data_IF_186362431280
#
_entry.id   IF_186362431280
#
_cell.length_a   1.000
_cell.length_b   1.000
_cell.length_c   1.000
_cell.angle_alpha   90.00
_cell.angle_beta   90.00
_cell.angle_gamma   90.00
#
_symmetry.space_group_name_H-M   'P 1'
#
loop_
_entity.id
_entity.type
_entity.pdbx_description
1 polymer ?
#
# COMPACT_ATOMS: atom_id res chain seq x y z
N UNK A 1 -9.07 -23.54 2.52
CA UNK A 1 -10.01 -23.38 2.45
C UNK A 1 -10.35 -23.86 0.87
N UNK A 2 -11.38 -24.35 0.44
CA UNK A 2 -11.84 -25.03 -0.96
C UNK A 2 -11.49 -24.00 -2.11
N UNK A 3 -10.36 -24.20 -3.12
CA UNK A 3 -10.10 -23.50 -4.39
C UNK A 3 -11.50 -22.27 -4.95
N UNK A 4 -12.63 -23.23 -4.90
CA UNK A 4 -14.09 -22.74 -5.51
C UNK A 4 -14.39 -21.68 -4.85
N UNK A 5 -14.52 -21.06 -3.08
CA UNK A 5 -14.82 -20.50 -2.15
C UNK A 5 -14.38 -19.38 -2.42
N UNK A 6 -12.95 -19.50 -2.66
CA UNK A 6 -11.55 -18.43 -3.24
C UNK A 6 -12.32 -17.89 -4.25
N UNK A 7 -11.97 -18.75 -5.51
CA UNK A 7 -12.51 -18.53 -6.86
C UNK A 7 -13.90 -17.68 -6.82
N UNK A 8 -14.46 -17.68 -6.09
CA UNK A 8 -15.96 -16.90 -5.89
C UNK A 8 -16.22 -15.82 -5.30
N UNK A 9 -14.95 -15.45 -4.41
CA UNK A 9 -14.78 -14.13 -3.66
C UNK A 9 -14.11 -13.68 -4.69
N UNK A 10 -13.42 -13.36 -5.62
CA UNK A 10 -12.53 -13.08 -6.29
C UNK A 10 -12.88 -12.55 -7.35
N UNK A 11 -14.16 -13.39 -8.13
CA UNK A 11 -15.02 -13.00 -9.10
C UNK A 11 -16.01 -12.08 -8.26
N UNK A 12 -16.45 -12.03 -7.13
CA UNK A 12 -17.00 -11.07 -6.72
C UNK A 12 -16.56 -9.57 -6.38
N UNK A 13 -15.56 -9.96 -5.97
CA UNK A 13 -14.72 -9.13 -5.76
C UNK A 13 -14.14 -7.98 -7.04
N UNK A 14 -13.79 -8.74 -8.06
CA UNK A 14 -14.33 -8.08 -9.64
C UNK A 14 -15.26 -7.37 -10.03
N UNK A 15 -16.41 -8.03 -10.09
CA UNK A 15 -17.84 -7.62 -10.65
C UNK A 15 -17.97 -5.80 -9.73
N UNK A 16 -17.73 -6.25 -8.63
CA UNK A 16 -17.79 -4.99 -7.80
C UNK A 16 -16.79 -4.03 -8.30
N UNK A 17 -15.71 -4.35 -8.38
CA UNK A 17 -14.59 -3.20 -8.92
C UNK A 17 -15.30 -2.59 -10.54
N UNK A 18 -15.72 -3.91 -11.03
CA UNK A 18 -16.23 -3.75 -12.80
C UNK A 18 -17.26 -2.46 -12.54
N UNK A 19 -18.49 -2.87 -11.36
CA UNK A 19 -19.56 -1.78 -10.91
C UNK A 19 -19.30 -0.43 -10.47
N UNK A 20 -18.28 -0.43 -10.02
CA UNK A 20 -18.00 0.80 -9.36
C UNK A 20 -17.42 1.93 -10.60
N UNK A 21 -16.56 0.59 -11.49
CA UNK A 21 -15.31 1.67 -12.32
C UNK A 21 -16.56 2.14 -13.63
N UNK A 22 -17.67 1.34 -13.57
CA UNK A 22 -18.66 1.63 -14.89
C UNK A 22 -19.54 2.73 -14.20
N UNK A 23 -19.74 2.85 -13.16
CA UNK A 23 -21.01 3.73 -12.57
C UNK A 23 -19.73 5.33 -12.50
N UNK A 24 -18.51 5.57 -11.60
CA UNK A 24 -18.16 6.09 -11.57
C UNK A 24 -16.99 6.53 -12.83
N UNK A 25 -17.12 5.98 -13.60
CA UNK A 25 -16.50 6.34 -15.68
C UNK A 25 -17.46 7.06 -16.36
N UNK A 26 -18.76 6.50 -15.73
CA UNK A 26 -19.88 6.88 -17.23
C UNK A 26 -20.03 8.93 -17.13
N UNK A 27 -19.87 9.16 -18.67
CA UNK A 27 -19.97 10.39 -18.82
C UNK A 27 -18.69 10.97 -18.27
N UNK A 28 -17.62 10.71 -18.53
CA UNK A 28 -16.60 11.02 -18.10
C UNK A 28 -16.15 11.88 -19.46
N UNK A 29 -15.40 13.14 -19.92
CA UNK A 29 -14.81 14.05 -20.87
C UNK A 29 -13.32 13.58 -20.29
N UNK A 30 -13.06 14.43 -21.60
CA UNK A 30 -11.47 14.72 -21.61
C UNK A 30 -11.01 15.47 -19.89
N UNK A 31 -11.91 16.00 -19.29
CA UNK A 31 -11.34 16.93 -17.84
C UNK A 31 -11.48 16.25 -17.14
N UNK A 32 -12.55 15.03 -17.08
CA UNK A 32 -12.84 13.81 -16.51
C UNK A 32 -12.08 12.84 -16.06
N UNK A 33 -11.39 12.22 -17.51
CA UNK A 33 -9.89 11.64 -17.68
C UNK A 33 -9.34 12.00 -16.96
N UNK A 34 -8.25 12.88 -17.31
CA UNK A 34 -6.80 13.34 -16.52
C UNK A 34 -7.23 13.80 -15.03
N UNK A 35 -8.17 14.63 -14.94
CA UNK A 35 -8.19 15.63 -13.15
C UNK A 35 -9.42 15.34 -12.77
N UNK A 36 -10.34 14.26 -13.21
CA UNK A 36 -11.68 14.01 -12.42
C UNK A 36 -12.46 15.20 -12.42
N UNK A 37 -12.65 16.60 -13.35
CA UNK A 37 -12.95 17.71 -13.62
C UNK A 37 -12.78 18.78 -12.20
N UNK A 38 -12.00 17.77 -11.35
CA UNK A 38 -11.23 18.86 -10.15
C UNK A 38 -12.77 19.19 -9.14
N UNK A 39 -13.15 17.98 -9.49
CA UNK A 39 -14.82 17.76 -7.87
C UNK A 39 -14.72 16.99 -7.23
N UNK A 40 -13.58 16.32 -6.65
CA UNK A 40 -13.12 14.97 -5.56
C UNK A 40 -13.38 16.02 -4.37
N UNK A 41 -14.26 14.85 -3.84
CA UNK A 41 -13.96 15.91 -2.01
C UNK A 41 -12.68 15.33 -1.59
N UNK A 42 -11.92 16.19 -0.80
CA UNK A 42 -10.80 15.68 -0.46
C UNK A 42 -10.29 14.34 0.64
N UNK A 43 -11.45 14.07 1.34
CA UNK A 43 -11.03 13.01 2.14
C UNK A 43 -11.51 11.66 1.75
N UNK A 44 -12.59 11.84 0.56
CA UNK A 44 -12.05 10.33 -0.72
C UNK A 44 -10.90 10.48 -1.47
N UNK A 45 -10.59 11.66 -1.96
CA UNK A 45 -9.23 11.14 -2.41
C UNK A 45 -8.08 11.09 -1.43
N UNK A 46 -7.70 11.25 -0.09
CA UNK A 46 -7.07 11.33 0.94
C UNK A 46 -7.26 9.37 1.60
N UNK A 47 -8.16 8.92 1.36
CA UNK A 47 -8.49 7.45 1.65
C UNK A 47 -8.23 6.77 0.37
N UNK A 48 -8.08 6.68 -0.55
CA UNK A 48 -7.86 6.16 -2.21
C UNK A 48 -6.32 6.62 -2.05
N UNK A 49 -6.01 7.79 -1.58
CA UNK A 49 -4.27 7.78 -2.04
C UNK A 49 -3.49 6.42 -0.56
N UNK A 50 -4.59 6.26 0.59
CA UNK A 50 -3.61 4.95 1.36
C UNK A 50 -3.96 4.02 0.50
N UNK A 51 -4.64 3.58 0.00
CA UNK A 51 -4.74 2.42 -1.06
C UNK A 51 -4.14 2.33 -1.89
N UNK A 52 -3.73 3.52 -2.88
CA UNK A 52 -2.68 3.84 -3.71
C UNK A 52 -1.13 3.64 -3.81
N UNK A 53 -0.53 4.00 -2.07
CA UNK A 53 0.64 3.95 -1.82
C UNK A 53 0.40 2.19 -0.91
N UNK A 54 -0.37 1.84 -0.22
CA UNK A 54 -0.37 0.19 0.67
C UNK A 54 -0.59 -0.43 -0.74
N UNK A 55 0.46 -1.49 -1.33
CA UNK A 55 -0.37 -2.57 -1.97
C UNK A 55 -0.19 -3.96 -1.24
N UNK A 56 -0.50 -4.79 -1.99
CA UNK A 56 -0.87 -6.06 -1.59
C UNK A 56 0.47 -7.06 -0.97
N UNK A 57 1.66 -5.93 -1.63
CA UNK A 57 3.26 -6.66 -1.06
C UNK A 57 3.33 -5.70 0.13
N UNK A 58 2.44 -4.95 0.58
CA UNK A 58 2.87 -4.51 1.69
C UNK A 58 2.05 -4.92 3.28
N UNK A 59 0.91 -5.71 2.42
CA UNK A 59 0.17 -6.27 3.91
C UNK A 59 1.24 -7.74 3.56
N UNK A 60 2.11 -7.85 3.16
CA UNK A 60 3.05 -9.41 3.50
C UNK A 60 4.41 -8.74 4.30
N UNK A 61 4.59 -7.91 3.72
CA UNK A 61 6.12 -7.29 3.67
C UNK A 61 6.45 -6.64 5.18
N UNK A 62 5.25 -5.62 5.49
CA UNK A 62 5.31 -4.82 7.18
C UNK A 62 4.96 -5.82 7.93
N UNK A 63 4.25 -6.98 7.88
CA UNK A 63 4.41 -7.75 9.33
C UNK A 63 5.52 -8.84 8.81
N UNK A 64 5.99 -9.58 8.12
CA UNK A 64 7.26 -10.22 8.05
C UNK A 64 8.35 -9.74 8.25
N UNK A 65 8.32 -7.85 8.11
CA UNK A 65 9.99 -7.18 8.54
C UNK A 65 9.96 -7.54 10.35
N UNK A 66 8.97 -7.34 10.63
CA UNK A 66 8.84 -7.11 12.44
C UNK A 66 9.80 -7.56 12.99
N UNK A 67 10.12 -9.06 12.67
CA UNK A 67 11.11 -10.22 13.04
C UNK A 67 12.52 -9.66 13.02
N UNK A 68 13.23 -8.74 12.06
CA UNK A 68 14.07 -8.30 11.79
C UNK A 68 14.56 -7.10 12.11
N UNK A 69 13.40 -6.10 12.39
CA UNK A 69 13.49 -4.84 12.54
C UNK A 69 12.46 -4.53 13.45
N UNK A 70 11.24 -5.03 14.13
CA UNK A 70 10.57 -4.56 14.65
C UNK A 70 9.90 -3.21 14.50
N UNK A 71 9.85 -2.41 15.52
CA UNK A 71 8.62 -1.67 15.23
C UNK A 71 9.40 -0.19 14.42
N UNK A 72 10.88 -0.62 14.05
CA UNK A 72 11.82 1.03 13.36
C UNK A 72 11.01 1.55 12.08
N UNK A 73 10.12 0.53 11.19
CA UNK A 73 9.41 1.19 10.17
C UNK A 73 8.65 2.16 10.26
N UNK A 74 8.26 2.36 11.71
CA UNK A 74 7.70 3.61 12.06
C UNK A 74 8.02 4.99 12.04
N UNK A 75 9.82 4.82 12.64
CA UNK A 75 10.55 5.88 12.37
C UNK A 75 10.42 6.71 10.97
N UNK A 76 10.37 5.51 9.82
CA UNK A 76 10.34 6.28 8.56
C UNK A 76 8.99 6.57 8.16
N UNK A 77 7.78 6.07 8.79
CA UNK A 77 6.53 6.60 8.74
C UNK A 77 6.37 7.89 9.32
N UNK A 78 6.64 8.43 10.08
CA UNK A 78 6.99 9.74 11.09
C UNK A 78 8.02 10.53 10.22
N UNK A 79 9.05 10.23 8.91
CA UNK A 79 9.21 11.11 8.09
C UNK A 79 8.08 10.96 6.69
N UNK A 80 7.68 10.04 6.42
CA UNK A 80 6.40 10.41 5.26
C UNK A 80 5.44 11.52 5.79
N UNK A 81 5.17 11.66 6.95
CA UNK A 81 3.99 12.92 7.65
C UNK A 81 5.50 14.17 7.18
N UNK A 82 6.38 14.45 7.62
CA UNK A 82 6.93 15.88 7.71
C UNK A 82 6.87 15.65 5.62
N UNK A 83 7.37 14.68 5.11
CA UNK A 83 7.58 15.20 4.06
C UNK A 83 5.81 15.41 3.02
N UNK A 84 4.65 14.87 3.78
CA UNK A 84 3.69 15.41 3.33
C UNK A 84 3.35 16.65 3.29
N UNK A 85 3.83 17.19 4.75
CA UNK A 85 3.73 18.70 4.81
C UNK A 85 4.24 19.13 3.92
N UNK A 86 5.33 19.18 3.56
CA UNK A 86 6.44 19.29 2.40
C UNK A 86 5.45 19.77 1.40
N UNK A 87 5.37 18.73 0.77
CA UNK A 87 4.78 18.54 -0.46
C UNK A 87 3.01 19.54 -0.15
N UNK A 88 2.48 19.48 0.69
CA UNK A 88 1.58 20.17 0.56
C UNK A 88 1.40 21.60 1.01
N UNK A 89 2.71 22.50 1.48
CA UNK A 89 3.04 23.33 1.61
C UNK A 89 4.25 24.17 0.70
N UNK A 90 4.82 23.02 -0.02
CA UNK A 90 5.67 23.69 -1.24
C UNK A 90 5.46 22.97 -2.63
N UNK A 91 5.16 21.92 -2.79
CA UNK A 91 5.03 21.42 -4.31
C UNK A 91 3.32 21.72 -4.88
N UNK A 92 2.43 21.21 -4.25
CA UNK A 92 1.22 21.78 -4.19
C UNK A 92 0.64 23.34 -4.34
N UNK A 93 1.12 24.16 -3.72
CA UNK A 93 1.67 25.51 -3.96
C UNK A 93 1.66 25.74 -5.47
N UNK A 94 2.84 25.27 -5.78
CA UNK A 94 4.11 25.18 -7.26
C UNK A 94 2.85 25.10 -8.54
N UNK A 95 2.29 23.98 -7.75
CA UNK A 95 1.25 23.02 -9.35
C UNK A 95 0.11 23.72 -9.14
N UNK A 96 -0.46 24.15 -8.33
CA UNK A 96 -1.21 25.81 -8.43
C UNK A 96 -1.52 26.79 -9.27
N UNK A 97 -0.39 27.38 -8.70
CA UNK A 97 0.32 28.72 -9.04
C UNK A 97 0.45 28.80 -10.85
N UNK A 98 1.08 27.30 -11.23
CA UNK A 98 1.61 27.50 -12.60
C UNK A 98 1.04 26.67 -13.43
N UNK A 99 -0.67 26.76 -13.08
CA UNK A 99 -1.55 25.99 -13.19
C UNK A 99 -1.01 24.30 -13.95
N UNK A 100 0.22 23.95 -13.58
CA UNK A 100 0.89 22.75 -14.07
C UNK A 100 -0.27 21.38 -13.70
N UNK A 101 -0.78 20.47 -15.23
CA UNK A 101 -0.63 18.64 -14.79
C UNK A 101 0.07 18.27 -14.32
N UNK A 102 1.57 18.45 -15.02
CA UNK A 102 2.31 17.45 -14.83
C UNK A 102 3.48 18.34 -14.55
N UNK A 103 4.80 17.62 -13.34
CA UNK A 103 6.09 17.76 -12.98
C UNK A 103 6.89 18.05 -13.85
N UNK A 104 6.54 17.50 -15.56
CA UNK A 104 7.18 17.28 -16.80
C UNK A 104 7.36 18.64 -17.12
N UNK A 105 6.19 18.96 -17.46
CA UNK A 105 5.68 20.43 -17.39
C UNK A 105 6.80 21.67 -16.91
N UNK A 106 6.40 21.38 -15.27
CA UNK A 106 7.66 22.23 -15.03
C UNK A 106 9.10 22.15 -15.54
N UNK A 107 9.71 21.33 -15.36
CA UNK A 107 10.94 20.64 -16.21
C UNK A 107 11.01 21.69 -17.39
N UNK A 108 9.76 20.87 -18.47
CA UNK A 108 10.26 22.18 -19.84
C UNK A 108 10.37 23.66 -19.95
N UNK A 109 9.17 23.71 -19.15
CA UNK A 109 9.09 25.46 -19.03
C UNK A 109 10.75 26.07 -18.01
N UNK A 110 11.44 25.37 -17.44
CA UNK A 110 13.15 25.49 -16.61
C UNK A 110 13.89 25.47 -17.36
N UNK A 111 13.88 24.36 -18.08
CA UNK A 111 14.89 23.43 -18.33
C UNK A 111 15.13 23.18 -19.87
N UNK A 112 13.98 23.26 -20.61
CA UNK A 112 13.44 23.00 -21.95
C UNK A 112 12.74 21.42 -22.28
N UNK A 113 12.79 21.22 -23.52
CA UNK A 113 11.92 20.29 -24.13
C UNK A 113 12.94 18.67 -23.94
N UNK A 114 13.94 19.01 -23.51
CA UNK A 114 15.16 17.97 -23.55
C UNK A 114 14.77 17.40 -21.96
N UNK A 115 14.92 18.07 -21.01
CA UNK A 115 14.38 17.65 -19.47
C UNK A 115 13.22 16.99 -19.38
N UNK A 116 12.35 18.17 -20.27
CA UNK A 116 10.71 17.37 -20.19
C UNK A 116 10.68 15.74 -20.66
N UNK A 117 11.34 15.71 -22.03
CA UNK A 117 11.56 14.47 -22.19
C UNK A 117 12.15 13.34 -21.63
N UNK A 118 13.02 13.49 -21.15
CA UNK A 118 14.17 12.45 -20.09
C UNK A 118 13.37 12.21 -19.27
N UNK A 119 12.85 13.24 -18.34
CA UNK A 119 11.98 13.22 -17.41
C UNK A 119 10.53 11.86 -17.40
N UNK A 120 10.24 12.42 -18.46
CA UNK A 120 8.65 11.60 -19.07
C UNK A 120 8.97 10.35 -19.53
N UNK A 121 10.66 9.68 -19.71
CA UNK A 121 11.03 8.80 -20.30
C UNK A 121 11.81 7.75 -18.59
N UNK A 122 12.10 8.09 -17.71
CA UNK A 122 12.22 8.05 -16.83
C UNK A 122 11.64 7.19 -15.71
N UNK A 123 10.09 8.45 -15.61
CA UNK A 123 8.82 7.83 -15.43
C UNK A 123 8.46 6.74 -15.84
N UNK A 124 8.38 6.57 -17.17
CA UNK A 124 7.61 5.38 -17.71
C UNK A 124 7.89 4.33 -17.42
N UNK A 125 9.67 3.87 -18.07
CA UNK A 125 10.47 2.96 -17.64
C UNK A 125 10.31 2.18 -15.80
N UNK A 126 10.47 3.65 -15.06
CA UNK A 126 9.81 3.28 -14.03
C UNK A 126 8.60 2.68 -13.43
N UNK A 127 7.85 3.25 -14.09
CA UNK A 127 6.08 2.52 -13.70
C UNK A 127 5.94 1.13 -14.08
N UNK A 128 6.59 1.12 -15.35
CA UNK A 128 6.62 -0.50 -16.07
C UNK A 128 7.19 -0.99 -15.00
N UNK A 129 8.44 -1.05 -15.12
CA UNK A 129 9.08 -1.94 -14.15
C UNK A 129 8.44 -2.19 -12.13
N UNK A 130 7.73 -1.25 -11.96
CA UNK A 130 7.25 -1.42 -10.67
C UNK A 130 5.82 -1.80 -10.66
N UNK A 131 5.14 -1.84 -11.75
CA UNK A 131 3.99 -2.48 -12.44
C UNK A 131 4.18 -4.09 -12.37
N UNK A 132 5.25 -4.41 -13.82
CA UNK A 132 5.73 -5.65 -13.82
C UNK A 132 6.10 -6.63 -12.69
N UNK A 133 6.90 -5.71 -11.76
CA UNK A 133 7.02 -6.61 -10.76
C UNK A 133 5.58 -6.52 -9.58
N UNK A 134 4.66 -6.00 -9.36
CA UNK A 134 3.70 -5.96 -8.53
C UNK A 134 2.70 -7.04 -9.39
N UNK A 135 2.60 -7.06 -10.68
CA UNK A 135 1.43 -7.57 -11.33
C UNK A 135 2.19 -9.34 -11.43
N UNK A 136 3.47 -9.30 -11.06
CA UNK A 136 3.99 -10.76 -11.11
C UNK A 136 3.93 -11.37 -9.45
N UNK A 137 3.83 -10.67 -8.44
CA UNK A 137 3.69 -11.05 -7.26
C UNK A 137 1.68 -11.73 -6.74
N UNK A 138 0.87 -10.89 -8.12
CA UNK A 138 -0.37 -10.67 -7.51
C UNK A 138 -0.65 -12.71 -8.66
N UNK A 139 0.06 -12.22 -10.19
CA UNK A 139 0.05 -13.15 -10.93
C UNK A 139 -0.18 -14.75 -9.91
N UNK A 140 1.41 -14.74 -9.53
CA UNK A 140 2.29 -15.82 -8.45
C UNK A 140 0.92 -16.63 -7.50
N UNK A 141 0.24 -15.50 -6.85
CA UNK A 141 -0.52 -15.69 -5.57
C UNK A 141 -1.77 -16.44 -6.50
N UNK A 142 -2.29 -15.61 -7.55
CA UNK A 142 -3.34 -16.20 -7.87
C UNK A 142 -2.90 -17.47 -8.66
N UNK A 143 -2.31 -17.84 -9.10
CA UNK A 143 -1.39 -19.19 -9.71
C UNK A 143 -1.62 -20.23 -8.53
N UNK A 144 -0.65 -20.30 -7.44
CA UNK A 144 -0.76 -20.98 -6.53
C UNK A 144 -2.10 -21.47 -5.55
N UNK A 145 -2.92 -20.59 -5.86
CA UNK A 145 -4.26 -20.60 -4.93
C UNK A 145 -5.80 -21.21 -5.84
N UNK A 146 -5.01 -20.56 -7.17
CA UNK A 146 -6.82 -21.12 -7.85
C UNK A 146 -6.31 -21.60 -9.07
N UNK A 147 -5.23 -21.41 -10.02
CA UNK A 147 -5.05 -21.68 -11.44
C UNK A 147 -3.93 -23.07 -11.58
N UNK A 148 -3.65 -23.78 -10.60
CA UNK A 148 -2.61 -24.42 -10.47
C UNK A 148 -3.68 -25.75 -9.81
N UNK A 149 -4.52 -25.65 -9.14
CA UNK A 149 -5.57 -26.74 -8.72
C UNK A 149 -6.45 -27.07 -9.96
N UNK A 150 -6.26 -26.35 -11.03
CA UNK A 150 -7.31 -26.17 -12.68
C UNK A 150 -6.05 -26.50 -13.49
N UNK A 151 -4.75 -27.07 -13.29
CA UNK A 151 -3.97 -27.30 -14.62
C UNK A 151 -3.77 -25.74 -15.21
N UNK A 152 -3.95 -24.54 -14.65
CA UNK A 152 -4.44 -23.71 -16.08
C UNK A 152 -2.38 -23.52 -15.62
N UNK A 153 -1.92 -23.07 -17.18
CA UNK A 153 -0.65 -22.44 -17.32
C UNK A 153 -0.57 -20.77 -16.82
N UNK A 154 0.74 -20.76 -16.27
CA UNK A 154 1.02 -19.81 -15.83
C UNK A 154 0.88 -17.95 -16.90
N UNK A 155 0.52 -18.41 -18.09
CA UNK A 155 1.02 -17.56 -19.10
C UNK A 155 -0.84 -17.45 -19.07
N UNK A 156 -1.71 -17.76 -19.08
CA UNK A 156 -3.18 -17.65 -19.32
C UNK A 156 -3.58 -16.83 -18.20
N UNK A 157 -2.65 -16.93 -17.13
CA UNK A 157 -3.31 -16.54 -15.87
C UNK A 157 -2.76 -14.89 -16.13
N UNK A 158 -1.47 -14.30 -16.40
CA UNK A 158 -0.65 -13.45 -16.35
C UNK A 158 -2.02 -12.22 -17.63
N UNK A 159 -1.93 -13.23 -18.88
CA UNK A 159 -3.06 -12.77 -20.19
C UNK A 159 -4.39 -12.20 -19.41
N UNK A 160 -5.23 -12.77 -18.30
CA UNK A 160 -6.24 -12.52 -17.83
C UNK A 160 -6.54 -11.71 -16.97
N UNK A 161 -5.47 -11.66 -16.06
CA UNK A 161 -5.31 -10.78 -15.07
C UNK A 161 -5.01 -9.19 -16.23
N UNK A 162 -4.22 -9.24 -16.82
CA UNK A 162 -4.05 -8.18 -17.63
C UNK A 162 -5.12 -7.39 -18.52
N UNK A 163 -6.23 -8.47 -18.68
CA UNK A 163 -7.33 -8.32 -19.40
C UNK A 163 -8.08 -7.86 -18.54
N UNK A 164 -8.44 -8.16 -17.61
CA UNK A 164 -9.55 -7.84 -16.54
C UNK A 164 -8.83 -6.56 -16.14
N UNK A 165 -7.47 -6.10 -15.60
CA UNK A 165 -7.24 -5.15 -15.26
C UNK A 165 -7.36 -3.76 -16.27
N UNK A 166 -7.47 -4.18 -18.12
CA UNK A 166 -7.52 -3.43 -18.64
C UNK A 166 -8.95 -2.79 -18.71
N UNK A 167 -9.46 -3.57 -18.43
CA UNK A 167 -10.73 -3.86 -18.99
C UNK A 167 -12.04 -3.03 -18.07
N UNK A 168 -11.67 -2.74 -16.86
CA UNK A 168 -12.39 -2.15 -15.70
C UNK A 168 -11.51 -0.54 -15.65
N UNK A 169 -10.46 -0.27 -16.83
CA UNK A 169 -9.67 0.89 -16.58
C UNK A 169 -9.98 1.57 -17.76
N UNK A 170 -9.76 1.24 -18.76
CA UNK A 170 -10.28 1.79 -20.24
C UNK A 170 -10.97 2.76 -20.41
N UNK A 171 -11.83 3.05 -19.36
CA UNK A 171 -13.16 3.81 -19.30
C UNK A 171 -13.07 5.30 -18.39
N UNK A 172 -12.73 4.51 -16.99
CA UNK A 172 -13.15 5.37 -15.84
C UNK A 172 -11.60 7.10 -15.94
N UNK A 173 -10.88 6.67 -16.26
CA UNK A 173 -9.61 8.09 -16.18
C UNK A 173 -9.39 7.49 -14.26
N UNK A 174 -9.00 8.77 -14.18
CA UNK A 174 -8.86 9.21 -12.47
C UNK A 174 -9.79 9.33 -12.16
N UNK A 175 -11.00 9.41 -11.97
CA UNK A 175 -12.18 9.35 -11.24
C UNK A 175 -12.83 7.71 -10.98
N UNK A 176 -12.88 7.00 -11.94
CA UNK A 176 -12.96 5.65 -11.86
C UNK A 176 -11.85 5.26 -11.06
N UNK A 177 -10.14 5.33 -10.70
CA UNK A 177 -9.53 5.01 -10.32
C UNK A 177 -9.99 5.51 -8.81
N UNK A 178 -9.68 6.60 -8.44
CA UNK A 178 -10.16 7.18 -7.17
C UNK A 178 -11.52 6.58 -6.15
N UNK A 179 -12.33 6.39 -6.90
CA UNK A 179 -13.48 4.89 -6.40
C UNK A 179 -13.09 3.40 -6.09
N UNK A 180 -12.30 2.97 -6.98
CA UNK A 180 -11.42 1.71 -7.01
C UNK A 180 -10.40 1.47 -5.82
N UNK A 181 -9.61 2.77 -5.85
CA UNK A 181 -8.77 2.58 -4.58
C UNK A 181 -9.66 2.50 -3.30
N UNK A 182 -10.30 3.72 -3.27
CA UNK A 182 -11.10 3.27 -1.85
C UNK A 182 -11.42 2.51 -1.61
N UNK A 183 -12.36 1.54 -2.28
CA UNK A 183 -13.08 -0.27 -2.01
C UNK A 183 -11.58 -0.79 -2.00
N UNK A 184 -10.61 -0.86 -2.51
CA UNK A 184 -9.69 -1.25 -1.64
C UNK A 184 -8.66 -0.97 -0.81
N UNK A 185 -8.76 0.27 -0.35
CA UNK A 185 -8.22 0.83 0.85
C UNK A 185 -9.29 0.03 2.10
N UNK A 186 -10.43 0.48 1.93
CA UNK A 186 -11.48 -0.60 2.79
C UNK A 186 -11.17 -1.79 2.77
N UNK A 187 -11.34 -3.05 1.90
CA UNK A 187 -11.09 -4.11 1.65
C UNK A 187 -9.91 -4.37 2.35
N UNK A 188 -8.41 -3.61 2.37
CA UNK A 188 -7.16 -3.65 3.12
C UNK A 188 -7.30 -3.23 4.46
N UNK A 189 -8.01 -2.59 4.86
CA UNK A 189 -8.12 -1.94 6.17
C UNK A 189 -8.86 -2.88 7.20
N UNK A 190 -10.05 -3.38 6.65
CA UNK A 190 -10.91 -4.56 7.02
C UNK A 190 -10.07 -5.66 7.16
N UNK A 191 -9.43 -6.26 6.19
CA UNK A 191 -8.71 -7.55 5.90
C UNK A 191 -7.98 -7.41 7.08
N UNK A 192 -7.03 -6.19 7.60
CA UNK A 192 -5.68 -6.20 8.67
C UNK A 192 -7.07 -6.46 10.00
N UNK A 193 -8.00 -5.52 10.20
CA UNK A 193 -8.43 -5.76 11.63
C UNK A 193 -8.89 -6.87 11.56
N UNK A 194 -9.85 -7.64 10.57
CA UNK A 194 -10.48 -8.84 10.80
C UNK A 194 -9.20 -10.48 11.26
N UNK A 195 -8.09 -10.11 10.50
CA UNK A 195 -7.02 -10.91 11.03
C UNK A 195 -6.69 -10.64 12.48
N UNK A 196 -6.32 -9.22 12.96
CA UNK A 196 -5.88 -8.82 13.95
C UNK A 196 -6.66 -9.50 15.06
N UNK A 197 -8.34 -9.17 14.89
CA UNK A 197 -9.20 -9.59 15.67
C UNK A 197 -9.55 -11.32 15.68
N UNK A 198 -9.21 -12.34 14.36
CA UNK A 198 -9.22 -13.50 14.75
C UNK A 198 -8.39 -14.47 15.22
N UNK A 199 -6.98 -13.43 15.35
CA UNK A 199 -5.63 -13.66 16.05
C UNK A 199 -6.07 -13.69 17.73
N UNK A 200 -6.83 -12.75 17.94
CA UNK A 200 -6.93 -11.88 19.26
C UNK A 200 -7.66 -13.13 20.15
N UNK A 201 -8.89 -13.40 19.10
CA UNK A 201 -9.47 -14.57 19.54
C UNK A 201 -9.14 -15.32 19.75
N UNK A 202 -8.27 -16.28 18.71
CA UNK A 202 -7.60 -17.99 18.75
C UNK A 202 -6.67 -17.77 20.58
N UNK A 203 -5.93 -16.47 20.59
CA UNK A 203 -5.11 -16.63 21.81
C UNK A 203 -5.77 -16.31 23.11
N UNK A 204 -7.50 -16.46 23.15
CA UNK A 204 -8.18 -15.80 24.24
C UNK A 204 -7.67 -14.86 24.86
N UNK A 205 -6.99 -13.79 23.41
CA UNK A 205 -6.98 -12.54 23.99
C UNK A 205 -8.10 -11.39 24.37
N UNK A 206 -7.89 -10.69 25.77
CA UNK A 206 -8.91 -9.73 25.95
C UNK A 206 -8.37 -8.24 24.64
N UNK A 207 -9.14 -6.88 24.86
CA UNK A 207 -8.80 -6.06 24.18
C UNK A 207 -7.62 -5.32 24.92
N UNK A 208 -7.36 -5.57 26.11
CA UNK A 208 -6.20 -4.82 27.33
C UNK A 208 -5.23 -6.57 27.30
N UNK A 209 -5.24 -7.05 27.07
CA UNK A 209 -4.30 -8.53 26.99
C UNK A 209 -3.73 -8.53 25.53
N UNK A 210 -4.58 -7.85 24.44
CA UNK A 210 -3.85 -7.58 23.60
C UNK A 210 -2.81 -6.23 23.24
N UNK A 211 -3.28 -5.28 23.86
CA UNK A 211 -2.55 -4.01 23.93
C UNK A 211 -1.11 -4.46 24.69
N UNK A 212 -1.31 -5.30 26.25
CA UNK A 212 -0.49 -6.17 26.64
C UNK A 212 0.91 -6.59 25.90
N UNK A 213 0.19 -7.74 25.22
CA UNK A 213 0.85 -8.78 24.81
C UNK A 213 1.93 -7.94 23.41
N UNK A 214 0.93 -6.85 22.98
CA UNK A 214 2.38 -6.14 21.79
C UNK A 214 3.44 -5.10 22.61
N UNK A 215 2.68 -4.41 23.49
CA UNK A 215 3.20 -3.60 24.25
C UNK A 215 4.50 -3.91 25.21
N UNK A 216 4.71 -4.97 25.56
CA UNK A 216 5.86 -5.60 26.39
C UNK A 216 6.99 -6.31 25.38
N UNK A 217 6.41 -6.92 24.15
CA UNK A 217 6.72 -7.33 23.76
C UNK A 217 8.31 -6.88 22.52
N UNK A 218 9.69 -7.29 22.64
CA UNK A 218 10.48 -6.80 22.32
C UNK A 218 10.90 -6.31 21.35
N UNK A 219 10.05 -7.13 20.13
CA UNK A 219 9.65 -6.61 18.74
C UNK A 219 8.77 -5.63 18.41
N UNK A 220 8.12 -4.78 19.51
CA UNK A 220 7.20 -3.36 19.73
C UNK A 220 8.41 -2.11 19.81
N UNK A 221 9.65 -2.40 19.79
CA UNK A 221 10.63 -1.44 20.18
C UNK A 221 10.20 -0.77 18.74
N UNK A 222 10.36 0.70 19.03
CA UNK A 222 10.05 1.41 17.86
C UNK A 222 11.11 2.48 17.82
N UNK A 223 11.60 3.49 18.75
CA UNK A 223 12.91 4.03 18.36
C UNK A 223 14.08 3.37 18.61
N UNK A 224 15.30 3.58 17.82
CA UNK A 224 16.81 2.96 17.64
C UNK A 224 17.57 4.73 17.52
N UNK A 225 18.03 4.66 18.63
CA UNK A 225 18.89 6.33 19.02
C UNK A 225 20.51 5.51 19.24
N UNK A 226 20.92 4.31 19.58
CA UNK A 226 21.80 3.83 20.55
C UNK A 226 23.31 3.68 19.56
N UNK A 227 22.99 3.09 18.26
CA UNK A 227 24.11 2.94 17.37
C UNK A 227 23.99 3.46 15.69
N UNK A 228 24.62 4.41 15.71
CA UNK A 228 24.36 5.63 14.37
C UNK A 228 24.70 4.44 12.97
N UNK A 229 25.71 3.03 13.19
CA UNK A 229 25.80 2.17 12.01
C UNK A 229 24.63 1.30 11.83
N UNK A 230 23.79 1.18 12.91
CA UNK A 230 22.83 0.71 12.63
C UNK A 230 21.94 1.17 11.66
N UNK A 231 20.67 -0.01 10.91
CA UNK A 231 20.17 0.41 9.71
C UNK A 231 18.44 0.81 10.11
N UNK A 232 18.84 0.76 11.50
CA UNK A 232 17.27 0.72 12.28
C UNK A 232 17.62 2.23 12.89
N UNK A 233 18.87 2.77 12.92
CA UNK A 233 19.24 4.18 12.68
C UNK A 233 17.91 5.15 13.20
N UNK A 234 17.42 5.95 14.13
CA UNK A 234 16.45 7.09 14.17
C UNK A 234 16.47 8.21 12.47
N UNK A 235 17.19 8.71 12.63
CA UNK A 235 17.48 9.86 11.30
C UNK A 235 17.85 9.18 10.01
N UNK A 236 18.77 8.28 10.51
CA UNK A 236 18.61 7.41 8.66
C UNK A 236 17.11 7.16 8.02
N UNK A 237 16.55 6.88 9.13
CA UNK A 237 15.09 5.83 8.59
C UNK A 237 14.53 7.33 8.68
N UNK A 238 14.17 8.01 9.28
CA UNK A 238 13.65 9.42 9.32
C UNK A 238 13.35 10.23 8.25
N UNK A 239 15.01 10.85 7.89
CA UNK A 239 15.19 11.52 6.36
C UNK A 239 15.13 10.52 5.43
N UNK A 240 15.45 9.31 4.95
CA UNK A 240 14.64 8.45 4.30
C UNK A 240 13.21 8.79 4.07
N UNK A 241 13.00 8.16 5.01
CA UNK A 241 11.35 8.58 5.01
C UNK A 241 10.94 9.94 4.62
N UNK A 242 10.97 11.22 4.85
CA UNK A 242 11.23 12.50 4.52
C UNK A 242 11.38 12.41 2.67
N UNK A 243 12.46 12.34 1.94
CA UNK A 243 12.72 12.07 1.09
C UNK A 243 12.05 11.32 0.08
N UNK A 244 11.80 9.98 0.49
CA UNK A 244 11.51 8.77 -0.22
C UNK A 244 9.92 9.18 -0.78
N UNK A 245 8.95 9.77 0.50
CA UNK A 245 7.54 9.91 0.39
C UNK A 245 7.59 11.50 -0.23
N UNK A 246 8.59 12.62 -0.75
CA UNK A 246 8.76 13.50 -1.43
C UNK A 246 8.47 12.73 -2.74
N UNK A 247 9.14 12.14 -3.17
CA UNK A 247 10.02 11.35 -4.63
C UNK A 247 8.92 10.85 -5.09
N UNK A 248 8.15 9.43 -4.10
CA UNK A 248 7.13 8.83 -4.76
C UNK A 248 5.28 9.51 -4.77
N UNK A 249 5.17 10.60 -4.11
CA UNK A 249 4.29 11.45 -4.09
C UNK A 249 4.22 12.80 -4.61
N UNK A 250 5.04 13.32 -4.07
CA UNK A 250 4.93 14.85 -4.62
C UNK A 250 5.69 14.97 -5.78
N UNK A 251 6.97 14.08 -6.35
CA UNK A 251 7.25 14.19 -7.87
C UNK A 251 6.72 12.61 -8.77
N UNK A 252 6.10 12.15 -8.07
CA UNK A 252 5.13 11.28 -8.94
C UNK A 252 3.57 11.47 -9.49
N UNK A 253 4.03 11.77 -10.94
CA UNK A 253 2.62 12.45 -12.07
C UNK A 253 1.33 11.42 -11.46
N UNK A 254 1.64 9.98 -10.99
CA UNK A 254 0.21 9.54 -10.64
C UNK A 254 -0.48 9.92 -9.43
N UNK A 255 0.34 10.29 -8.09
CA UNK A 255 0.05 10.66 -6.86
C UNK A 255 -0.27 11.88 -7.08
N UNK A 256 0.25 12.59 -7.55
CA UNK A 256 -0.13 14.41 -7.51
C UNK A 256 -1.02 14.55 -8.77
N UNK A 257 -1.49 13.79 -9.82
CA UNK A 257 -2.69 13.75 -10.37
C UNK A 257 -4.12 13.63 -9.82
N UNK A 258 -3.79 12.45 -8.94
CA UNK A 258 -4.64 11.99 -8.06
C UNK A 258 -5.22 13.19 -7.00
N UNK A 259 -4.39 13.91 -6.35
CA UNK A 259 -4.43 15.10 -5.30
C UNK A 259 -4.68 16.12 -6.14
N UNK A 260 -4.34 16.82 -7.44
CA UNK A 260 -4.92 17.41 -8.11
C UNK A 260 -6.46 17.54 -8.44
N UNK A 261 -7.11 16.26 -8.30
CA UNK A 261 -8.48 16.15 -8.77
C UNK A 261 -9.51 16.74 -7.46
N UNK A 262 -9.15 17.01 -6.58
CA UNK A 262 -9.44 17.93 -5.14
C UNK A 262 -10.10 19.47 -5.66
N UNK A 263 -11.12 19.54 -5.26
CA UNK A 263 -11.91 20.78 -5.59
C UNK A 263 -11.37 22.02 -6.13
N UNK A 264 -10.35 22.45 -4.77
CA UNK A 264 -9.23 23.73 -5.03
C UNK A 264 -7.96 23.20 -4.35
N UNK A 265 -6.99 24.07 -3.96
CA UNK A 265 -5.48 24.26 -3.38
C UNK A 265 -5.73 23.85 -2.16
N UNK A 266 -6.68 24.25 -0.97
CA UNK A 266 -6.68 23.96 0.22
C UNK A 266 -7.08 22.93 0.70
N UNK A 267 -8.18 21.94 -0.67
CA UNK A 267 -8.27 20.96 -0.15
C UNK A 267 -7.35 19.64 -0.60
N UNK A 268 -6.70 20.28 -1.60
CA UNK A 268 -5.09 19.59 -1.94
C UNK A 268 -4.29 19.25 -0.96
N UNK A 269 -4.55 20.20 -0.30
CA UNK A 269 -3.43 20.62 0.83
C UNK A 269 -3.60 19.21 2.11
N UNK A 270 -5.07 19.89 2.79
CA UNK A 270 -5.79 18.56 3.44
C UNK A 270 -5.81 17.30 3.27
N UNK A 271 -5.88 17.28 1.45
CA UNK A 271 -5.48 15.32 1.80
C UNK A 271 -4.09 14.99 2.07
N UNK A 272 -3.36 15.88 1.39
CA UNK A 272 -2.11 15.43 1.47
C UNK A 272 -1.51 15.11 2.98
N UNK A 273 -2.13 15.90 3.78
CA UNK A 273 -1.83 15.98 5.58
C UNK A 273 -2.74 15.03 5.69
N UNK A 274 -3.72 14.79 5.37
CA UNK A 274 -4.71 13.48 5.86
C UNK A 274 -4.12 12.10 5.41
N UNK A 275 -3.75 12.13 4.33
CA UNK A 275 -3.24 10.73 3.93
C UNK A 275 -1.95 10.26 4.79
N UNK A 276 -1.31 10.95 4.62
CA UNK A 276 0.37 10.84 5.63
C UNK A 276 -0.17 10.12 6.83
N UNK A 277 -1.06 11.26 7.92
CA UNK A 277 -1.35 11.20 9.40
C UNK A 277 -2.14 9.55 9.05
N UNK A 278 -3.22 9.40 8.18
CA UNK A 278 -3.75 8.01 7.89
C UNK A 278 -2.79 6.93 8.06
N UNK A 279 -2.06 7.36 6.86
CA UNK A 279 -0.98 5.64 6.53
C UNK A 279 -0.10 5.48 7.95
N UNK A 280 -0.18 6.53 8.27
CA UNK A 280 0.74 6.11 9.74
C UNK A 280 0.36 4.89 10.96
N UNK A 281 -1.31 5.57 11.16
CA UNK A 281 -1.92 4.25 11.75
C UNK A 281 -2.32 3.21 10.94
N UNK A 282 -2.21 2.96 9.27
CA UNK A 282 -2.89 1.51 9.06
C UNK A 282 -1.17 0.61 9.43
N UNK A 283 -0.09 1.45 8.87
CA UNK A 283 1.15 0.97 9.29
C UNK A 283 1.13 0.29 10.53
N UNK A 284 0.96 1.42 11.58
CA UNK A 284 0.95 0.49 13.05
C UNK A 284 -0.25 -0.66 12.98
N UNK A 285 -1.26 -0.71 12.33
CA UNK A 285 -2.13 -1.98 12.53
C UNK A 285 -1.38 -3.05 11.94
N UNK A 286 -0.78 -3.00 10.81
CA UNK A 286 0.20 -4.02 9.97
C UNK A 286 1.21 -4.25 10.82
N UNK A 287 2.00 -3.89 11.76
CA UNK A 287 3.13 -4.16 12.91
C UNK A 287 2.68 -4.81 14.00
N UNK A 288 1.27 -4.04 14.20
CA UNK A 288 0.66 -5.22 15.12
C UNK A 288 0.61 -6.40 15.06
N UNK A 289 -0.22 -6.27 13.53
CA UNK A 289 -0.63 -7.77 13.17
C UNK A 289 0.62 -8.47 12.85
N UNK A 290 1.93 -7.83 12.20
CA UNK A 290 3.58 -9.14 12.67
C UNK A 290 3.52 -9.68 14.00
N UNK A 291 3.56 -8.31 14.80
CA UNK A 291 3.90 -9.28 16.52
C UNK A 291 2.95 -10.19 16.70
N UNK A 292 1.29 -10.23 16.35
CA UNK A 292 0.98 -11.31 16.84
C UNK A 292 1.03 -12.82 16.43
N UNK A 293 1.15 -12.08 14.44
CA UNK A 293 1.52 -13.48 13.85
C UNK A 293 3.00 -14.45 14.23
N UNK A 294 3.71 -13.69 14.71
CA UNK A 294 5.20 -13.82 15.31
C UNK A 294 5.31 -14.84 16.93
N UNK A 295 4.20 -14.07 17.29
CA UNK A 295 3.32 -14.87 19.10
C UNK A 295 2.71 -15.95 18.87
N UNK A 296 2.23 -16.16 18.02
CA UNK A 296 1.22 -17.20 17.35
C UNK A 296 2.00 -18.52 16.88
N UNK A 297 2.84 -18.05 15.88
CA UNK A 297 4.02 -19.22 15.73
C UNK A 297 4.58 -19.65 16.92
N UNK A 298 4.90 -18.40 17.29
CA UNK A 298 5.32 -19.11 18.96
C UNK A 298 4.91 -20.51 19.93
N UNK A 299 3.71 -20.22 20.22
CA UNK A 299 2.68 -20.95 20.63
C UNK A 299 2.37 -21.94 20.08
N UNK A 300 2.04 -22.25 18.40
CA UNK A 300 1.91 -23.05 17.92
C UNK A 300 3.17 -23.90 17.27
N UNK A 301 4.07 -23.81 17.50
CA UNK A 301 5.51 -24.53 16.93
C UNK A 301 5.97 -25.74 18.40
N UNK A 302 6.11 -26.59 17.84
CA UNK A 302 6.71 -27.80 18.81
C UNK A 302 7.68 -27.27 19.54
N UNK A 303 7.77 -27.27 20.70
CA UNK A 303 9.17 -26.86 21.55
C UNK A 303 10.41 -27.98 21.21
N UNK A 304 11.32 -27.72 20.34
CA UNK A 304 11.93 -28.36 20.57
C UNK A 304 12.62 -29.36 21.57
N UNK A 305 11.83 -29.08 22.65
CA UNK A 305 12.37 -30.23 23.44
C UNK A 305 11.20 -31.67 23.79
N UNK A 306 10.46 -31.21 22.60
CA UNK A 306 8.86 -32.09 22.30
C UNK A 306 9.89 -33.32 21.13
N UNK A 307 10.68 -32.68 20.38
CA UNK A 307 11.17 -33.47 19.58
C UNK A 307 12.21 -34.17 20.57
N UNK A 308 12.65 -33.66 21.37
CA UNK A 308 13.79 -34.50 21.81
C UNK A 308 13.70 -36.04 22.62
N UNK A 309 12.26 -35.59 22.71
CA UNK A 309 11.32 -37.11 24.27
C UNK A 309 10.78 -38.49 23.18
N UNK A 310 10.94 -37.69 21.84
CA UNK A 310 10.26 -39.22 21.14
C UNK A 310 11.79 -39.95 20.44
N UNK A 311 12.65 -39.47 20.82
CA UNK A 311 14.10 -40.46 20.84
C UNK A 311 14.66 -41.01 21.72
N UNK A 312 14.29 -41.50 22.54
CA UNK A 312 14.57 -42.98 23.22
C UNK A 312 14.41 -43.71 22.74
N UNK A 313 15.78 -44.65 22.24
CA UNK A 313 15.64 -45.80 22.06
C UNK A 313 15.67 -46.84 23.43
N UNK A 314 14.39 -47.59 23.31
CA UNK A 314 13.69 -48.34 24.28
C UNK A 314 15.25 -49.55 24.25
N UNK A 315 15.77 -49.11 25.31
CA UNK A 315 16.93 -50.45 25.27
C UNK A 315 16.47 -51.38 26.13
N UNK A 316 16.38 -52.78 25.71
CA UNK A 316 16.00 -54.12 26.68
C UNK A 316 17.00 -55.18 25.98
#
# INVERSE_FOLDING_TARGET
>A
MSPSILSITIIAYFMILFAISYIAGHKADNEGFFVGNRKSAWYIVAFAMIGSTISGVTFVSVPGMVQASGFSYLQMVLGFIVGQFIIAFILVPLFYRMNLVSIYEYLENRFGASSYKTGAWFFFISKMLGAAVRLFLVCLTLQLLIFEPFHIPFIINVILTVLIVWLYTFRGGVKSLIWTDVLKTFCLVVSVVLCIYYIASSLHLNFSGLVSTISDNDLSKMFFFDDVNDKRYFFKQFLAGVFTVIAMNGLDQDMMQRNLSCKNFRDSQKNMITSGISQFFVILLFLMLGVLLYTCLLYTSPSPRDGATSRMPSSA
#
